data_IF_348833658041
#
_entry.id   IF_348833658041
#
_cell.length_a   1.000
_cell.length_b   1.000
_cell.length_c   1.000
_cell.angle_alpha   90.00
_cell.angle_beta   90.00
_cell.angle_gamma   90.00
#
_symmetry.space_group_name_H-M   'P 1'
#
loop_
_entity.id
_entity.type
_entity.pdbx_description
1 polymer ?
#
# COMPACT_ATOMS: atom_id res chain seq x y z
N UNK A 1 9.66 14.30 7.13
CA UNK A 1 10.03 13.22 6.10
C UNK A 1 10.35 13.41 4.56
N UNK A 2 11.62 13.65 4.19
CA UNK A 2 12.43 14.54 3.28
C UNK A 2 11.92 13.75 2.08
N UNK A 3 10.22 14.14 1.36
CA UNK A 3 10.03 13.60 0.18
C UNK A 3 10.35 14.43 -0.64
N UNK A 4 11.66 14.06 -1.74
CA UNK A 4 11.43 14.81 -2.85
C UNK A 4 10.56 14.88 -4.29
N UNK A 5 10.53 15.98 -4.88
CA UNK A 5 9.75 15.38 -6.24
C UNK A 5 10.47 14.73 -7.17
N UNK A 6 9.57 13.65 -7.53
CA UNK A 6 10.68 12.82 -8.83
C UNK A 6 10.88 13.51 -9.45
N UNK A 7 11.98 13.44 -10.30
CA UNK A 7 12.38 13.65 -11.34
C UNK A 7 11.69 13.11 -12.63
N UNK A 8 11.37 14.15 -14.03
CA UNK A 8 10.46 13.32 -14.65
C UNK A 8 11.23 12.32 -15.50
N UNK A 9 12.48 12.27 -15.99
CA UNK A 9 13.52 11.09 -16.43
C UNK A 9 14.26 10.54 -15.23
N UNK A 10 13.45 9.77 -14.45
CA UNK A 10 14.24 9.08 -13.54
C UNK A 10 13.89 7.70 -14.03
N UNK A 11 15.40 6.69 -14.28
CA UNK A 11 15.53 5.40 -14.35
C UNK A 11 15.03 4.34 -13.02
N UNK A 12 14.29 3.67 -13.04
CA UNK A 12 13.02 2.85 -12.14
C UNK A 12 13.74 1.44 -12.48
N UNK A 13 15.37 1.49 -11.60
CA UNK A 13 15.40 -0.56 -11.74
C UNK A 13 14.17 -1.52 -11.31
N UNK A 14 14.36 -1.90 -12.45
CA UNK A 14 13.84 -3.53 -12.51
C UNK A 14 13.93 -4.61 -11.64
N UNK A 15 12.67 -5.07 -11.17
CA UNK A 15 12.72 -5.88 -10.47
C UNK A 15 13.66 -7.70 -11.49
N UNK A 16 14.34 -8.20 -10.10
CA UNK A 16 14.95 -9.71 -10.30
C UNK A 16 13.71 -10.58 -11.00
N UNK A 17 14.76 -11.37 -12.16
CA UNK A 17 14.01 -12.31 -12.73
C UNK A 17 13.88 -13.53 -11.67
N UNK A 18 13.25 -14.04 -12.45
CA UNK A 18 12.51 -15.56 -10.95
C UNK A 18 14.12 -16.11 -11.67
N UNK A 19 14.33 -17.41 -10.23
CA UNK A 19 15.06 -18.46 -10.87
C UNK A 19 15.05 -19.52 -11.72
N UNK A 20 15.34 -20.18 -12.57
CA UNK A 20 15.12 -21.37 -13.38
C UNK A 20 14.78 -22.42 -12.74
N UNK A 21 15.64 -22.31 -10.97
CA UNK A 21 14.86 -23.18 -10.31
C UNK A 21 13.14 -23.57 -9.45
N UNK A 22 13.23 -22.14 -9.95
CA UNK A 22 12.00 -21.82 -8.94
C UNK A 22 10.68 -22.30 -10.14
N UNK A 23 11.05 -21.98 -11.42
CA UNK A 23 10.10 -21.57 -12.55
C UNK A 23 9.05 -23.17 -12.70
N UNK A 24 9.22 -24.17 -12.80
CA UNK A 24 8.81 -25.64 -11.99
C UNK A 24 7.65 -25.43 -11.47
N UNK A 25 7.92 -25.31 -10.24
CA UNK A 25 7.25 -25.06 -8.82
C UNK A 25 5.85 -23.34 -9.17
N UNK A 26 6.10 -22.54 -10.18
CA UNK A 26 5.61 -21.53 -10.28
C UNK A 26 4.19 -22.02 -11.40
N UNK A 27 4.79 -22.96 -12.72
CA UNK A 27 3.73 -23.48 -13.89
C UNK A 27 3.56 -24.37 -12.63
N UNK A 28 3.53 -25.22 -12.32
CA UNK A 28 2.65 -26.32 -11.53
C UNK A 28 1.60 -25.08 -10.72
N UNK A 29 1.90 -24.24 -9.81
CA UNK A 29 0.89 -23.64 -9.57
C UNK A 29 -0.05 -22.62 -10.12
N UNK A 30 0.13 -22.48 -11.37
CA UNK A 30 -0.46 -21.97 -12.31
C UNK A 30 -1.53 -22.33 -12.61
N UNK A 31 -1.35 -23.99 -13.02
CA UNK A 31 -2.12 -25.26 -13.35
C UNK A 31 -3.44 -25.25 -12.45
N UNK A 32 -2.71 -25.21 -11.43
CA UNK A 32 -3.68 -25.37 -9.97
C UNK A 32 -4.62 -24.47 -10.16
N UNK A 33 -4.14 -23.12 -10.26
CA UNK A 33 -5.27 -21.81 -10.42
C UNK A 33 -5.87 -21.80 -11.11
N UNK A 34 -5.41 -21.71 -12.60
CA UNK A 34 -6.51 -22.28 -13.58
C UNK A 34 -7.72 -23.02 -13.14
N UNK A 35 -7.27 -24.31 -13.31
CA UNK A 35 -8.17 -25.70 -12.82
C UNK A 35 -9.00 -25.14 -11.68
N UNK A 36 -8.73 -25.04 -10.61
CA UNK A 36 -9.81 -24.59 -9.00
C UNK A 36 -10.14 -23.15 -8.99
N UNK A 37 -9.32 -22.14 -9.82
CA UNK A 37 -9.91 -20.32 -9.16
C UNK A 37 -9.88 -19.80 -10.71
N UNK A 38 -10.05 -20.41 -11.87
CA UNK A 38 -10.24 -19.56 -12.78
C UNK A 38 -11.17 -18.56 -13.07
N UNK A 39 -12.52 -18.53 -11.94
CA UNK A 39 -13.36 -17.06 -12.17
C UNK A 39 -12.91 -16.46 -11.45
N UNK A 40 -12.10 -15.81 -10.24
CA UNK A 40 -11.57 -15.28 -9.67
C UNK A 40 -11.22 -13.87 -10.56
N UNK A 41 -10.75 -12.77 -9.58
CA UNK A 41 -10.63 -11.88 -10.33
C UNK A 41 -8.75 -11.94 -10.23
N UNK A 42 -8.35 -11.51 -11.12
CA UNK A 42 -6.42 -11.60 -10.66
C UNK A 42 -5.67 -12.35 -12.06
N UNK A 43 -4.64 -12.42 -12.14
CA UNK A 43 -3.60 -12.89 -13.25
C UNK A 43 -2.36 -13.66 -13.03
N UNK A 44 -2.61 -14.56 -12.96
CA UNK A 44 -1.68 -15.36 -12.48
C UNK A 44 -0.42 -15.66 -13.17
N UNK A 45 -0.54 -15.01 -14.65
CA UNK A 45 1.01 -14.85 -15.95
C UNK A 45 1.77 -14.06 -15.35
N UNK A 46 1.46 -13.00 -14.53
CA UNK A 46 2.32 -11.79 -13.98
C UNK A 46 2.71 -12.39 -12.44
N UNK A 47 2.57 -13.51 -11.95
CA UNK A 47 3.39 -13.87 -10.87
C UNK A 47 5.00 -14.07 -11.02
N UNK A 48 5.68 -12.84 -10.59
CA UNK A 48 7.19 -12.34 -10.14
C UNK A 48 8.09 -12.69 -9.42
N UNK A 49 7.08 -13.06 -7.90
CA UNK A 49 7.57 -13.11 -6.48
C UNK A 49 8.38 -14.54 -6.23
N UNK A 50 9.15 -14.21 -5.25
CA UNK A 50 10.34 -15.16 -4.56
C UNK A 50 9.37 -15.98 -4.30
N UNK A 51 9.78 -17.47 -4.47
CA UNK A 51 8.81 -18.70 -3.91
C UNK A 51 10.26 -19.75 -2.93
N UNK A 52 11.59 -19.24 -2.97
CA UNK A 52 12.51 -20.18 -2.19
C UNK A 52 13.61 -18.87 -1.55
N UNK A 53 14.49 -19.39 -0.82
CA UNK A 53 15.03 -18.86 0.04
C UNK A 53 16.41 -18.45 -0.46
N UNK A 54 16.92 -18.86 -1.91
CA UNK A 54 17.63 -18.16 -2.45
C UNK A 54 17.26 -17.17 -3.40
N UNK A 55 16.19 -17.26 -3.79
CA UNK A 55 15.17 -16.42 -4.86
C UNK A 55 14.72 -14.87 -3.99
N UNK A 56 14.29 -15.24 -3.09
CA UNK A 56 14.07 -13.69 -1.65
C UNK A 56 15.80 -13.16 -1.26
N UNK A 57 16.05 -14.16 -0.95
CA UNK A 57 18.06 -13.66 -0.77
C UNK A 57 18.30 -12.87 -2.35
N UNK A 58 17.98 -13.08 -3.06
CA UNK A 58 18.88 -12.53 -4.85
C UNK A 58 17.97 -10.96 -4.93
N UNK A 59 16.38 -11.30 -4.21
CA UNK A 59 15.73 -9.71 -4.49
C UNK A 59 15.89 -8.73 -3.17
N UNK A 60 16.28 -9.16 -2.11
CA UNK A 60 17.04 -8.21 -0.84
C UNK A 60 18.16 -7.59 -1.07
N UNK A 61 19.17 -8.49 -1.83
CA UNK A 61 20.40 -8.12 -2.25
C UNK A 61 20.60 -7.35 -3.34
N UNK A 62 19.42 -7.44 -4.75
CA UNK A 62 18.86 -6.71 -5.71
C UNK A 62 18.79 -5.12 -5.18
N UNK A 63 17.55 -4.82 -3.94
CA UNK A 63 17.07 -4.34 -3.76
C UNK A 63 18.22 -2.78 -2.66
N UNK A 64 18.65 -3.36 -2.11
CA UNK A 64 20.19 -3.21 -1.52
C UNK A 64 21.06 -2.27 -2.59
N UNK A 65 21.42 -3.05 -3.35
CA UNK A 65 22.35 -2.49 -4.42
C UNK A 65 22.03 -1.34 -4.90
N UNK A 66 20.54 -1.43 -5.76
CA UNK A 66 19.72 -0.89 -7.13
C UNK A 66 19.07 0.49 -6.20
N UNK A 67 18.03 0.04 -5.27
CA UNK A 67 17.23 0.89 -5.07
C UNK A 67 16.74 1.41 -3.59
N UNK A 68 17.52 0.80 -2.49
CA UNK A 68 17.52 1.40 -1.12
C UNK A 68 18.14 2.74 -1.28
N UNK A 69 18.98 3.38 -1.87
CA UNK A 69 19.46 4.60 -1.53
C UNK A 69 18.45 5.67 -2.14
N UNK A 70 17.48 5.39 -2.95
CA UNK A 70 16.54 6.16 -3.71
C UNK A 70 15.25 5.91 -2.69
N UNK A 71 15.31 4.82 -1.69
CA UNK A 71 13.78 4.59 -1.21
C UNK A 71 13.36 5.97 -0.23
N UNK A 72 14.10 5.98 0.05
CA UNK A 72 13.57 6.91 1.41
C UNK A 72 12.77 8.37 0.83
N UNK A 73 13.49 9.29 0.02
CA UNK A 73 13.18 10.38 -0.99
C UNK A 73 11.90 10.41 -1.56
N UNK A 74 11.52 8.82 -2.22
CA UNK A 74 10.65 8.72 -3.26
C UNK A 74 9.41 7.31 -2.21
N UNK A 75 9.98 6.95 -1.19
CA UNK A 75 8.70 6.27 -0.70
C UNK A 75 7.20 6.46 -0.70
N UNK A 76 7.43 7.72 -0.76
CA UNK A 76 5.78 8.24 -0.99
C UNK A 76 5.35 8.48 -1.99
N UNK A 77 5.96 8.51 -3.16
CA UNK A 77 5.62 9.32 -4.70
C UNK A 77 4.49 8.05 -5.31
N UNK A 78 3.89 8.51 -6.31
CA UNK A 78 2.96 7.84 -6.65
C UNK A 78 3.27 8.07 -8.42
N UNK A 79 3.83 6.53 -9.02
CA UNK A 79 4.20 7.04 -10.57
C UNK A 79 3.25 6.16 -11.66
N UNK A 80 2.58 7.04 -11.93
CA UNK A 80 1.68 6.55 -12.93
C UNK A 80 1.79 5.44 -13.87
N UNK A 81 1.14 4.02 -13.89
CA UNK A 81 1.98 2.82 -14.16
C UNK A 81 3.07 1.99 -13.84
N UNK A 82 3.72 2.45 -12.37
CA UNK A 82 4.93 1.83 -12.38
C UNK A 82 4.75 1.51 -10.82
N UNK A 83 4.02 0.70 -10.26
CA UNK A 83 4.11 -0.07 -9.16
C UNK A 83 4.88 0.07 -8.11
N UNK A 84 6.13 -0.60 -8.20
CA UNK A 84 7.06 -1.31 -7.80
C UNK A 84 7.96 0.18 -7.55
N UNK A 85 8.38 1.39 -8.21
CA UNK A 85 9.10 2.34 -7.67
C UNK A 85 10.54 1.51 -7.30
N UNK A 86 11.07 2.49 -5.96
CA UNK A 86 12.16 2.33 -5.08
C UNK A 86 11.48 1.12 -3.84
N UNK A 87 10.47 0.24 -3.95
CA UNK A 87 10.06 -0.49 -2.88
C UNK A 87 10.49 -1.75 -3.15
N UNK A 88 10.81 -2.22 -2.16
CA UNK A 88 11.60 -3.92 -1.84
C UNK A 88 10.57 -4.87 -2.59
N UNK A 89 9.63 -4.60 -2.31
CA UNK A 89 8.73 -6.01 -2.71
C UNK A 89 9.51 -7.04 -1.88
N UNK A 90 9.39 -7.12 -0.86
CA UNK A 90 10.04 -8.04 -0.17
C UNK A 90 8.97 -8.87 1.11
N UNK A 91 7.50 -8.02 1.09
CA UNK A 91 6.89 -7.90 2.05
C UNK A 91 6.46 -9.54 2.14
N UNK A 92 5.71 -10.31 0.51
CA UNK A 92 5.37 -11.45 0.43
C UNK A 92 6.39 -12.79 0.98
N UNK A 93 8.05 -12.16 0.93
CA UNK A 93 8.87 -13.23 1.28
C UNK A 93 8.68 -13.52 3.07
N UNK A 94 9.19 -12.07 3.52
CA UNK A 94 9.07 -11.78 4.95
C UNK A 94 7.40 -12.18 5.33
N UNK A 95 6.52 -12.72 5.08
CA UNK A 95 5.39 -13.22 5.35
C UNK A 95 5.28 -14.36 5.67
N UNK A 96 5.84 -15.53 4.97
CA UNK A 96 5.83 -16.90 4.26
C UNK A 96 7.12 -17.20 5.12
N UNK A 97 8.24 -16.49 5.55
CA UNK A 97 9.22 -16.83 6.22
C UNK A 97 10.30 -17.19 5.35
N UNK A 98 10.61 -16.79 3.86
CA UNK A 98 11.76 -17.27 3.60
C UNK A 98 12.72 -16.22 3.65
N UNK A 99 12.41 -14.58 4.17
CA UNK A 99 13.16 -13.80 5.11
C UNK A 99 12.86 -13.76 6.53
N UNK A 100 14.36 -13.07 7.08
CA UNK A 100 14.06 -12.99 8.50
C UNK A 100 14.44 -11.46 8.64
N UNK A 101 13.47 -10.41 9.64
CA UNK A 101 13.76 -9.48 9.56
C UNK A 101 14.98 -8.41 10.27
N UNK A 102 15.32 -9.66 11.12
CA UNK A 102 16.71 -9.28 11.82
C UNK A 102 17.77 -9.46 11.20
N UNK A 103 17.57 -10.78 10.08
CA UNK A 103 18.71 -10.50 9.66
C UNK A 103 18.82 -9.47 8.65
N UNK A 104 17.89 -8.95 8.21
CA UNK A 104 17.65 -7.64 7.53
C UNK A 104 18.62 -6.57 8.04
N UNK A 105 18.60 -6.41 9.33
CA UNK A 105 18.69 -5.31 10.56
C UNK A 105 20.40 -5.85 10.81
N UNK A 106 20.76 -6.96 10.93
CA UNK A 106 22.35 -6.89 11.02
C UNK A 106 22.57 -6.83 9.51
N UNK A 107 22.58 -7.39 8.63
CA UNK A 107 23.01 -7.47 7.47
C UNK A 107 23.22 -5.44 7.07
N UNK A 108 22.03 -4.77 7.42
CA UNK A 108 22.59 -3.25 7.12
C UNK A 108 23.01 -2.65 7.87
N UNK A 109 23.11 -2.92 9.40
CA UNK A 109 23.64 -2.22 9.97
C UNK A 109 25.23 -1.60 10.22
N UNK A 110 26.18 -2.75 10.39
CA UNK A 110 27.12 -2.44 9.76
C UNK A 110 27.82 -1.63 8.45
N UNK A 111 26.53 -1.31 7.50
CA UNK A 111 26.30 -0.52 6.15
C UNK A 111 25.54 0.20 6.23
N UNK A 112 24.93 1.73 7.27
CA UNK A 112 24.55 2.35 7.54
C UNK A 112 25.25 3.55 6.63
N UNK A 113 26.47 4.29 7.18
CA UNK A 113 27.18 4.96 5.97
C UNK A 113 27.00 4.74 5.00
N UNK A 114 26.99 3.93 4.21
CA UNK A 114 26.73 3.92 2.68
C UNK A 114 26.07 4.09 2.22
N UNK A 115 24.71 4.24 2.74
CA UNK A 115 23.19 4.86 2.56
C UNK A 115 22.41 6.45 3.14
N UNK A 116 22.53 7.22 2.37
CA UNK A 116 21.18 7.94 2.77
C UNK A 116 20.80 7.99 3.92
N UNK A 117 20.80 8.79 5.10
CA UNK A 117 20.11 8.55 5.98
C UNK A 117 18.64 8.41 6.33
N UNK A 118 18.46 9.10 5.22
CA UNK A 118 16.45 9.41 5.03
C UNK A 118 15.82 7.54 4.66
N UNK A 119 16.56 7.02 3.90
CA UNK A 119 16.86 5.97 3.17
C UNK A 119 17.00 4.65 4.14
N UNK A 120 17.75 4.98 4.52
CA UNK A 120 18.35 3.98 5.87
C UNK A 120 17.45 3.83 6.52
N UNK A 121 17.34 4.41 7.70
CA UNK A 121 16.14 5.00 8.72
C UNK A 121 14.76 4.42 8.33
N UNK A 122 14.75 5.04 7.11
CA UNK A 122 13.26 5.00 6.51
C UNK A 122 13.10 3.36 6.08
N UNK A 123 13.68 2.50 5.74
CA UNK A 123 13.82 1.33 5.46
C UNK A 123 13.72 0.64 6.64
N UNK A 124 14.67 0.79 8.09
CA UNK A 124 14.56 0.15 9.03
C UNK A 124 13.38 0.22 9.78
N UNK A 125 12.80 1.58 9.75
CA UNK A 125 11.68 2.07 10.14
C UNK A 125 10.40 0.97 10.01
N UNK A 126 10.60 0.65 8.89
CA UNK A 126 9.39 0.12 8.38
C UNK A 126 9.60 -1.27 8.40
N UNK A 127 10.80 -2.11 8.83
CA UNK A 127 10.76 -3.48 9.66
C UNK A 127 10.23 -3.35 11.21
N UNK A 128 10.01 -2.21 11.75
CA UNK A 128 9.65 -1.87 12.74
C UNK A 128 8.26 -2.05 13.17
N UNK A 129 7.89 -1.16 11.61
CA UNK A 129 6.43 -0.80 11.86
C UNK A 129 5.59 -2.32 11.63
N UNK A 130 6.43 -3.20 10.82
CA UNK A 130 5.91 -4.69 10.29
C UNK A 130 5.76 -5.23 11.98
N UNK A 131 6.75 -5.36 12.96
CA UNK A 131 6.55 -5.26 14.22
C UNK A 131 5.20 -5.21 15.11
N UNK A 132 5.16 -4.01 15.04
CA UNK A 132 4.05 -3.17 15.87
C UNK A 132 2.72 -3.52 15.33
N UNK A 133 2.82 -4.02 13.97
CA UNK A 133 1.31 -4.46 13.36
C UNK A 133 1.23 -6.05 14.18
N UNK A 134 1.88 -6.65 14.19
CA UNK A 134 2.10 -8.38 15.00
C UNK A 134 1.60 -7.86 16.27
N UNK A 135 1.87 -6.88 17.18
CA UNK A 135 1.57 -6.37 18.29
C UNK A 135 -0.14 -5.80 18.70
N UNK A 136 0.06 -4.53 17.61
CA UNK A 136 -1.49 -4.30 17.54
C UNK A 136 -2.36 -5.78 16.89
N UNK A 137 -2.21 -6.58 16.10
CA UNK A 137 -2.81 -7.55 16.37
C UNK A 137 -3.51 -8.09 17.22
N UNK A 138 -2.91 -8.57 18.46
CA UNK A 138 -2.48 -9.49 19.63
C UNK A 138 -3.51 -8.24 20.22
N UNK A 139 -3.62 -7.45 20.62
CA UNK A 139 -3.88 -5.61 21.66
C UNK A 139 -4.94 -5.28 21.61
N UNK A 140 -4.72 -5.02 20.41
CA UNK A 140 -6.00 -4.13 20.03
C UNK A 140 -7.53 -4.49 19.37
N UNK A 141 -8.43 -4.16 19.58
CA UNK A 141 -10.13 -4.44 18.79
C UNK A 141 -10.13 -3.36 17.60
N UNK A 142 -10.19 -4.09 16.54
CA UNK A 142 -10.84 -3.42 15.10
C UNK A 142 -12.05 -4.04 15.05
N UNK A 143 -12.81 -4.28 15.64
CA UNK A 143 -13.45 -4.77 14.94
C UNK A 143 -15.18 -3.59 15.59
N UNK A 144 -14.40 -2.25 15.24
CA UNK A 144 -15.53 -0.76 15.36
C UNK A 144 -15.09 -0.06 14.44
N UNK A 145 -16.46 0.91 14.13
CA UNK A 145 -16.27 2.04 12.62
C UNK A 145 -16.44 2.69 13.70
N UNK A 146 -15.44 3.72 13.92
CA UNK A 146 -15.70 5.31 14.10
C UNK A 146 -16.35 6.26 12.77
N UNK A 147 -15.88 6.57 12.08
CA UNK A 147 -16.74 6.98 10.91
C UNK A 147 -18.44 6.30 10.45
N UNK A 148 -18.57 5.24 11.21
CA UNK A 148 -19.71 4.53 10.83
C UNK A 148 -20.24 4.10 9.22
N UNK A 149 -19.38 4.24 8.31
CA UNK A 149 -19.14 4.18 6.86
C UNK A 149 -19.79 2.31 6.41
N UNK A 150 -21.05 2.75 5.61
CA UNK A 150 -21.50 1.59 5.70
C UNK A 150 -21.86 0.69 4.20
N UNK A 151 -21.15 1.51 3.37
CA UNK A 151 -21.12 1.30 1.76
C UNK A 151 -20.90 0.10 1.17
N UNK A 152 -21.48 -0.91 0.26
CA UNK A 152 -20.69 -2.18 -0.14
C UNK A 152 -19.82 -1.88 -1.24
N UNK A 153 -18.97 -2.33 -1.66
CA UNK A 153 -18.10 -2.47 -3.01
C UNK A 153 -19.22 -3.19 -4.20
N UNK A 154 -18.99 -1.91 -4.87
CA UNK A 154 -19.66 -2.56 -6.93
C UNK A 154 -18.56 -3.60 -7.32
N UNK A 155 -18.65 -4.05 -8.42
CA UNK A 155 -18.38 -4.82 -8.89
C UNK A 155 -17.43 -3.71 -9.88
N UNK A 156 -17.63 -2.61 -9.97
CA UNK A 156 -16.50 -1.46 -10.69
C UNK A 156 -15.02 -1.58 -9.63
N UNK A 157 -15.25 -2.31 -8.20
CA UNK A 157 -14.05 -2.31 -7.97
C UNK A 157 -13.20 -3.23 -8.19
N UNK A 158 -13.70 -4.50 -8.96
CA UNK A 158 -12.61 -5.39 -9.52
C UNK A 158 -12.58 -5.79 -11.06
N UNK A 159 -13.26 -4.45 -11.20
CA UNK A 159 -12.86 -4.35 -13.10
C UNK A 159 -12.20 -3.21 -13.39
N UNK A 160 -12.29 -1.79 -12.10
CA UNK A 160 -11.45 -0.64 -12.09
C UNK A 160 -12.00 0.08 -13.10
N UNK A 161 -13.68 0.59 -13.49
CA UNK A 161 -14.51 1.10 -13.74
C UNK A 161 -14.89 2.06 -12.97
N UNK A 162 -14.65 2.53 -12.17
CA UNK A 162 -15.20 3.81 -10.71
C UNK A 162 -15.34 5.47 -11.35
N UNK A 163 -14.36 5.08 -12.21
CA UNK A 163 -14.72 6.68 -13.41
C UNK A 163 -13.52 7.97 -12.32
N UNK A 164 -12.76 7.22 -11.86
CA UNK A 164 -12.00 8.06 -11.35
C UNK A 164 -10.66 7.86 -11.90
N UNK A 165 -9.53 8.18 -12.76
CA UNK A 165 -8.59 7.73 -13.37
C UNK A 165 -7.56 7.37 -12.62
N UNK A 166 -6.91 8.01 -11.55
CA UNK A 166 -5.97 7.48 -10.89
C UNK A 166 -6.69 5.82 -10.03
N UNK A 167 -7.51 5.86 -9.49
CA UNK A 167 -8.38 4.59 -8.68
C UNK A 167 -8.78 3.58 -9.76
N UNK A 168 -8.88 3.90 -11.15
CA UNK A 168 -9.24 2.70 -11.80
C UNK A 168 -7.59 1.97 -12.68
N UNK A 169 -6.60 2.79 -12.52
CA UNK A 169 -5.59 2.70 -12.81
C UNK A 169 -4.85 1.61 -11.94
N UNK A 170 -5.23 2.11 -10.70
CA UNK A 170 -4.77 1.47 -9.83
C UNK A 170 -5.56 0.02 -9.32
N UNK A 171 -6.63 -0.12 -9.84
CA UNK A 171 -7.51 -1.44 -9.36
C UNK A 171 -7.05 -2.13 -10.18
N UNK A 172 -6.59 -1.76 -11.34
CA UNK A 172 -6.47 -2.82 -12.56
C UNK A 172 -4.92 -3.57 -12.65
N UNK A 173 -3.97 -1.99 -11.99
CA UNK A 173 -2.58 -3.09 -11.59
C UNK A 173 -2.94 -4.27 -10.70
N UNK A 174 -3.39 -3.83 -9.11
CA UNK A 174 -3.84 -4.49 -8.02
C UNK A 174 -3.97 -5.41 -8.55
N UNK A 175 -4.96 -6.25 -9.34
CA UNK A 175 -5.48 -7.62 -9.97
C UNK A 175 -4.47 -7.99 -11.03
N UNK A 176 -3.99 -7.14 -11.25
CA UNK A 176 -2.47 -8.06 -12.56
C UNK A 176 -1.48 -7.72 -12.33
N UNK A 177 -0.53 -7.77 -10.98
CA UNK A 177 0.46 -7.51 -10.07
C UNK A 177 0.18 -7.84 -8.84
N UNK A 178 -1.12 -8.22 -8.25
CA UNK A 178 -1.00 -8.99 -6.57
C UNK A 178 -0.48 -7.74 -6.01
N UNK A 179 0.12 -6.76 -6.13
CA UNK A 179 0.75 -5.53 -5.10
C UNK A 179 0.25 -4.13 -5.87
N UNK A 180 0.67 -3.61 -4.54
CA UNK A 180 0.44 -1.92 -4.52
C UNK A 180 1.75 -1.66 -3.32
N UNK A 181 1.86 -0.86 -3.89
CA UNK A 181 3.09 -0.28 -2.23
C UNK A 181 2.28 0.82 -1.48
N UNK A 182 2.35 0.62 -0.49
CA UNK A 182 1.75 1.13 0.95
C UNK A 182 1.23 2.52 0.72
N UNK A 183 1.65 3.79 0.03
CA UNK A 183 1.47 4.80 -0.01
C UNK A 183 -0.30 4.58 -1.56
N UNK A 184 -0.09 4.08 -2.04
CA UNK A 184 -1.03 3.47 -3.11
C UNK A 184 -2.13 2.72 -1.87
N UNK A 185 -1.93 2.20 -0.94
CA UNK A 185 -3.18 1.58 -0.50
C UNK A 185 -3.68 2.32 0.17
N UNK A 186 -2.50 3.05 1.32
CA UNK A 186 -3.51 3.93 1.89
C UNK A 186 -3.81 5.35 0.91
N UNK A 187 -2.82 6.60 0.49
CA UNK A 187 -3.66 7.54 0.29
C UNK A 187 -4.49 7.82 -1.16
N UNK A 188 -4.01 6.23 -1.90
CA UNK A 188 -4.96 6.60 -3.39
C UNK A 188 -6.55 5.94 -3.14
N UNK A 189 -6.10 4.33 -3.16
CA UNK A 189 -7.13 3.69 -2.94
C UNK A 189 -8.23 3.41 -1.85
N UNK A 190 -7.40 3.35 -0.39
CA UNK A 190 -8.09 2.96 1.05
C UNK A 190 -8.68 5.04 1.57
N UNK A 191 -8.01 6.10 1.16
CA UNK A 191 -8.60 7.44 1.23
C UNK A 191 -9.64 7.40 0.46
N UNK A 192 -9.41 6.87 -0.92
CA UNK A 192 -10.89 7.06 -1.91
C UNK A 192 -12.23 6.41 -1.32
N UNK A 193 -11.79 4.87 -1.21
CA UNK A 193 -12.50 4.48 -0.26
C UNK A 193 -13.68 4.87 1.19
N UNK A 194 -12.06 4.98 1.87
CA UNK A 194 -13.07 6.05 3.07
C UNK A 194 -13.67 7.21 2.84
N UNK A 195 -13.09 7.72 1.59
CA UNK A 195 -14.01 9.21 1.75
C UNK A 195 -15.48 8.73 0.75
N UNK A 196 -15.19 7.85 0.34
CA UNK A 196 -16.88 7.20 -0.68
C UNK A 196 -17.58 6.53 0.42
N UNK A 197 -17.42 6.38 1.86
CA UNK A 197 -18.33 5.81 2.92
C UNK A 197 -18.77 4.38 2.78
N UNK A 198 -17.21 3.47 2.09
CA UNK A 198 -16.99 2.16 2.04
C UNK A 198 -16.76 1.91 2.87
N UNK A 199 -17.25 0.25 3.48
CA UNK A 199 -17.35 -0.22 4.70
C UNK A 199 -16.13 -0.65 5.33
N UNK A 200 -15.52 -0.62 6.40
CA UNK A 200 -14.08 -1.09 6.65
C UNK A 200 -14.16 -2.28 6.61
N UNK A 201 -14.83 -3.57 6.39
CA UNK A 201 -14.95 -5.17 6.46
C UNK A 201 -14.87 -5.03 4.54
N UNK A 202 -15.91 -3.94 4.04
CA UNK A 202 -15.73 -4.24 2.60
C UNK A 202 -14.17 -3.93 1.96
N UNK A 203 -13.27 -2.83 2.61
CA UNK A 203 -12.63 -2.37 2.22
C UNK A 203 -11.37 -3.63 2.60
N UNK A 204 -11.30 -3.81 3.98
CA UNK A 204 -10.74 -5.15 4.59
C UNK A 204 -10.74 -6.09 3.67
N UNK A 205 -12.23 -6.64 2.82
CA UNK A 205 -12.16 -8.27 2.09
C UNK A 205 -11.52 -7.47 0.88
N UNK A 206 -11.66 -6.41 0.38
CA UNK A 206 -10.86 -6.21 -1.14
C UNK A 206 -9.20 -5.91 -0.54
N UNK A 207 -8.55 -5.50 -0.02
CA UNK A 207 -7.67 -5.87 0.43
C UNK A 207 -6.90 -7.02 0.76
N UNK A 208 -7.55 -7.88 1.00
CA UNK A 208 -6.90 -9.69 1.35
C UNK A 208 -7.39 -10.32 -0.29
N UNK A 209 -8.29 -10.02 -0.62
CA UNK A 209 -8.43 -10.81 -2.16
C UNK A 209 -7.19 -10.58 -2.54
N UNK A 210 -6.92 -9.29 -3.29
CA UNK A 210 -5.88 -8.89 -4.04
C UNK A 210 -4.04 -8.83 -3.70
N UNK A 211 -4.12 -9.12 -2.58
CA UNK A 211 -2.84 -8.60 -2.57
C UNK A 211 -2.02 -10.06 -1.78
N UNK A 212 -1.27 -10.24 -2.51
CA UNK A 212 0.09 -11.85 -2.30
C UNK A 212 1.18 -11.41 -0.77
N UNK A 213 0.67 -10.48 -0.52
CA UNK A 213 1.29 -10.42 0.81
C UNK A 213 0.15 -9.84 1.81
N UNK A 214 -1.14 -9.97 1.79
CA UNK A 214 -2.16 -9.76 3.15
C UNK A 214 -2.01 -11.25 3.94
N UNK A 215 -1.94 -10.55 5.34
CA UNK A 215 -2.37 -11.15 6.22
C UNK A 215 -3.00 -10.49 7.27
N UNK A 216 -3.77 -11.41 7.46
CA UNK A 216 -4.99 -10.44 8.66
C UNK A 216 -4.47 -9.84 9.83
N UNK A 217 -2.95 -10.03 10.47
CA UNK A 217 -2.27 -9.04 11.13
C UNK A 217 -1.65 -8.26 10.83
N UNK A 218 -1.43 -8.22 8.88
CA UNK A 218 -1.09 -6.59 8.54
C UNK A 218 -1.76 -5.98 8.16
N UNK A 219 -3.24 -6.60 7.91
CA UNK A 219 -4.28 -5.64 6.99
C UNK A 219 -5.57 -5.18 8.17
N UNK A 220 -5.06 -5.49 9.41
CA UNK A 220 -6.07 -4.91 10.66
C UNK A 220 -5.64 -3.47 11.06
N UNK A 221 -4.12 -3.52 10.69
CA UNK A 221 -3.64 -1.87 11.45
C UNK A 221 -3.46 -1.12 10.01
N UNK A 222 -2.92 -1.85 9.02
CA UNK A 222 -3.08 -0.95 7.64
C UNK A 222 -4.11 -0.64 6.80
N UNK A 223 -5.23 -1.49 7.11
CA UNK A 223 -6.96 -1.22 6.41
C UNK A 223 -7.86 -0.81 7.29
N UNK A 224 -7.61 -1.22 8.35
CA UNK A 224 -8.86 -1.16 9.37
C UNK A 224 -8.37 0.13 10.19
N UNK A 225 -7.55 0.42 10.53
CA UNK A 225 -7.09 1.43 11.44
C UNK A 225 -6.27 2.36 10.64
N UNK A 226 -5.34 2.20 9.77
CA UNK A 226 -4.63 3.53 9.11
C UNK A 226 -5.52 4.21 8.02
N UNK A 227 -6.28 2.99 7.39
CA UNK A 227 -6.79 3.65 6.09
C UNK A 227 -8.16 4.01 6.78
N UNK A 228 -9.42 3.04 7.56
CA UNK A 228 -10.46 3.22 7.73
C UNK A 228 -10.50 4.09 8.89
N UNK A 229 -9.59 4.19 10.19
CA UNK A 229 -9.65 5.09 10.82
C UNK A 229 -10.58 4.27 12.43
N UNK A 230 -10.67 2.87 11.99
CA UNK A 230 -11.57 2.13 12.93
C UNK A 230 -12.01 2.13 14.05
N UNK A 231 -10.42 2.80 15.11
CA UNK A 231 -10.55 2.32 16.74
C UNK A 231 -10.82 4.04 16.96
N UNK A 232 -10.48 4.93 16.06
CA UNK A 232 -11.14 6.97 15.99
C UNK A 232 -9.64 7.13 16.74
N UNK A 233 -8.20 6.58 16.88
CA UNK A 233 -6.89 7.01 17.57
C UNK A 233 -6.45 6.65 18.42
N UNK A 234 -6.82 5.23 18.71
CA UNK A 234 -6.20 4.53 19.72
C UNK A 234 -4.81 3.82 19.26
N UNK A 235 -4.79 3.46 17.91
CA UNK A 235 -3.32 3.56 17.19
C UNK A 235 -2.93 3.95 16.21
N UNK A 236 -3.35 4.62 15.86
CA UNK A 236 -2.94 5.70 15.03
C UNK A 236 -3.39 7.54 15.36
N UNK A 237 -2.21 8.09 14.92
CA UNK A 237 -2.24 9.84 15.36
C UNK A 237 -3.49 10.66 14.82
N UNK A 238 -3.96 9.83 13.86
CA UNK A 238 -4.62 11.07 13.00
C UNK A 238 -5.57 10.11 11.32
N UNK A 239 -6.65 10.30 11.39
CA UNK A 239 -6.99 10.03 10.14
C UNK A 239 -6.28 10.45 8.56
N UNK A 240 -5.84 9.32 7.92
CA UNK A 240 -5.60 9.54 6.48
C UNK A 240 -6.61 10.02 5.69
N UNK A 241 -7.27 11.49 5.78
CA UNK A 241 -7.88 11.88 5.10
C UNK A 241 -7.49 12.96 3.97
N UNK A 242 -7.35 12.92 2.33
CA UNK A 242 -6.72 14.36 1.96
C UNK A 242 -7.61 14.40 0.38
N UNK A 243 -7.61 15.85 -0.09
CA UNK A 243 -8.11 16.33 -1.14
C UNK A 243 -7.42 15.91 -2.16
N UNK A 244 -7.73 15.84 -3.63
CA UNK A 244 -7.02 15.82 -4.58
C UNK A 244 -5.49 15.72 -4.52
N UNK A 245 -5.11 17.13 -4.19
CA UNK A 245 -4.17 17.81 -4.07
C UNK A 245 -2.69 17.34 -4.10
N UNK A 246 -3.21 16.59 -2.17
CA UNK A 246 -2.12 15.28 -2.37
C UNK A 246 -1.80 14.47 -3.33
N UNK A 247 -2.75 13.57 -4.61
CA UNK A 247 -2.69 13.04 -5.32
C UNK A 247 -1.74 13.99 -6.34
N UNK A 248 -2.17 14.90 -7.12
CA UNK A 248 -1.47 15.77 -7.73
C UNK A 248 0.07 16.63 -7.08
N UNK A 249 0.41 16.42 -5.91
CA UNK A 249 1.41 17.06 -5.51
C UNK A 249 2.36 15.84 -5.61
N UNK A 250 1.91 14.50 -5.40
CA UNK A 250 2.89 13.18 -4.48
C UNK A 250 2.76 11.93 -5.99
N UNK A 251 2.12 12.73 -7.16
CA UNK A 251 2.38 11.69 -8.31
C UNK A 251 2.49 12.54 -9.85
N UNK A 252 2.29 11.63 -10.69
CA UNK A 252 2.52 12.24 -11.95
C UNK A 252 0.99 11.96 -12.74
N UNK A 253 0.26 12.11 -11.68
CA UNK A 253 -1.05 12.31 -12.41
C UNK A 253 -1.56 14.42 -11.90
N UNK A 254 -1.84 14.59 -13.25
CA UNK A 254 -2.61 15.96 -13.28
C UNK A 254 -3.56 16.37 -12.70
N UNK A 255 -4.31 17.92 -12.66
CA UNK A 255 -5.66 17.43 -11.96
C UNK A 255 -6.33 17.54 -13.78
N UNK A 256 -7.41 17.51 -13.49
CA UNK A 256 -8.36 16.80 -14.18
C UNK A 256 -10.29 16.83 -13.62
N UNK A 257 -11.08 15.88 -14.44
CA UNK A 257 -12.65 15.93 -13.75
C UNK A 257 -12.39 15.19 -12.46
N UNK A 258 -11.50 14.08 -12.44
CA UNK A 258 -11.57 13.23 -11.36
C UNK A 258 -10.99 13.79 -9.99
N UNK A 259 -10.00 14.98 -9.99
CA UNK A 259 -9.72 15.74 -9.13
C UNK A 259 -10.79 16.81 -8.49
N UNK A 260 -11.75 17.05 -9.46
CA UNK A 260 -13.05 17.75 -8.86
C UNK A 260 -14.03 16.30 -7.77
N UNK A 261 -14.48 16.05 -8.87
CA UNK A 261 -14.90 14.61 -8.05
C UNK A 261 -14.56 14.13 -6.62
N UNK A 262 -13.48 14.00 -6.75
CA UNK A 262 -12.31 13.37 -5.23
C UNK A 262 -12.61 14.93 -4.10
N UNK A 263 -12.75 15.83 -4.77
CA UNK A 263 -12.88 16.85 -4.15
C UNK A 263 -14.10 17.44 -3.11
N UNK A 264 -15.04 16.70 -3.70
CA UNK A 264 -16.29 16.84 -3.80
C UNK A 264 -16.57 15.82 -2.67
N UNK A 265 -16.22 15.12 -2.46
CA UNK A 265 -16.37 13.67 -1.70
C UNK A 265 -15.25 13.96 -0.56
N UNK A 266 -14.47 14.55 -0.72
CA UNK A 266 -14.08 15.13 0.59
C UNK A 266 -14.44 15.49 1.04
N UNK A 267 -15.20 16.88 0.62
CA UNK A 267 -15.63 17.94 1.97
C UNK A 267 -16.99 17.28 1.81
N UNK A 268 -18.01 16.28 1.50
CA UNK A 268 -18.94 16.12 1.69
C UNK A 268 -18.49 15.05 3.21
N UNK A 269 -17.17 14.40 3.41
CA UNK A 269 -16.87 13.67 4.03
C UNK A 269 -16.32 14.44 5.37
N UNK A 270 -15.70 15.76 4.69
CA UNK A 270 -15.19 16.56 6.18
C UNK A 270 -16.40 17.25 6.77
N UNK A 271 -17.76 17.64 5.77
CA UNK A 271 -18.74 17.97 6.46
C UNK A 271 -19.51 16.85 7.52
N UNK A 272 -20.19 15.72 7.15
CA UNK A 272 -20.26 15.13 7.63
C UNK A 272 -19.88 14.26 8.85
N UNK A 273 -18.20 13.98 8.70
CA UNK A 273 -17.77 13.80 10.30
C UNK A 273 -17.32 15.48 11.07
N UNK A 274 -17.29 16.44 10.92
CA UNK A 274 -16.92 17.23 11.73
C UNK A 274 -16.77 17.25 12.66
N UNK A 275 -17.31 17.00 13.70
CA UNK A 275 -17.64 16.58 14.94
C UNK A 275 -16.39 15.29 15.51
N UNK A 276 -16.45 14.47 14.75
CA UNK A 276 -15.53 13.33 15.07
C UNK A 276 -14.36 13.84 14.49
N UNK A 277 -13.97 14.84 13.55
CA UNK A 277 -12.67 15.31 13.29
C UNK A 277 -12.07 16.35 14.11
N UNK A 278 -13.02 17.21 14.95
CA UNK A 278 -12.74 18.16 15.20
C UNK A 278 -11.59 17.90 16.76
N UNK A 279 -11.07 16.57 16.98
CA UNK A 279 -10.52 16.24 17.93
C UNK A 279 -9.14 16.30 17.48
N UNK A 280 -9.19 16.06 15.75
CA UNK A 280 -7.79 15.98 15.24
C UNK A 280 -7.55 17.17 14.40
N UNK A 281 -8.05 18.43 14.64
CA UNK A 281 -8.54 20.02 13.45
C UNK A 281 -7.29 20.33 13.57
N UNK A 282 -5.87 20.51 13.84
CA UNK A 282 -4.77 20.84 13.62
C UNK A 282 -4.19 20.31 12.24
N UNK A 283 -4.61 18.88 11.83
CA UNK A 283 -4.18 17.99 10.84
C UNK A 283 -5.12 18.62 9.67
N UNK A 284 -6.76 19.34 9.55
CA UNK A 284 -7.31 19.76 8.74
C UNK A 284 -7.52 20.93 9.13
N UNK A 285 -6.64 22.01 8.30
CA UNK A 285 -6.54 23.18 8.68
C UNK A 285 -8.35 24.11 7.60
N UNK A 286 -8.90 23.34 7.09
CA UNK A 286 -10.12 23.74 6.14
C UNK A 286 -11.62 23.18 7.34
N UNK A 287 -11.06 22.83 8.04
CA UNK A 287 -12.44 22.30 8.86
C UNK A 287 -13.37 22.94 9.74
N UNK A 288 -12.29 24.22 10.13
CA UNK A 288 -12.85 25.40 10.70
C UNK A 288 -14.11 26.31 9.94
N UNK A 289 -13.59 26.30 9.03
CA UNK A 289 -14.79 27.10 7.78
C UNK A 289 -15.72 26.43 6.77
N UNK A 290 -15.57 24.87 7.13
CA UNK A 290 -16.69 24.01 7.28
C UNK A 290 -18.29 24.21 8.11
#
# INVERSE_FOLDING_TARGET
PWVEKMPKNISIPKLPTILNSDKKYIEESKKYIEKHFANNCGNSDNFIYPISHKSAEKWKLDFFKKKLEKFGPYQDFIFKKEPYLYHSCLSSSLNIGLLCPLDIINYLKPKQKKYNINSFEGYIRQLFWREYQRYTFLYCDFNVNYFGNKKKLTNKWYTGDIGIEPIDDYIKIAFDSGYLHHIIRLMLIGNFMNLSGISPKEGFKWFMEFSIDSYEWVMNQNVLDMVFFVTGGKTMRKPYASSSNYIINMSTYKQGEWSEKWDKLYLNFMKKNKKKLWKFRYHFPGLKNL
#
